data_IF_947151853637
#
_entry.id   IF_947151853637
#
_cell.length_a   1.000
_cell.length_b   1.000
_cell.length_c   1.000
_cell.angle_alpha   90.00
_cell.angle_beta   90.00
_cell.angle_gamma   90.00
#
_symmetry.space_group_name_H-M   'P 1'
#
loop_
_entity.id
_entity.type
_entity.pdbx_description
1 polymer ?
#
# COMPACT_ATOMS: atom_id res chain seq x y z
N UNK A 1 -79.76 -13.90 -46.76
CA UNK A 1 -79.10 -12.43 -47.04
C UNK A 1 -77.35 -13.19 -45.96
N UNK A 2 -76.89 -12.98 -46.68
CA UNK A 2 -75.09 -13.70 -45.99
C UNK A 2 -75.05 -12.56 -45.22
N UNK A 3 -74.64 -12.05 -44.30
CA UNK A 3 -74.38 -10.59 -43.05
C UNK A 3 -73.33 -10.75 -44.01
N UNK A 4 -72.51 -9.36 -43.43
CA UNK A 4 -71.28 -8.65 -43.92
C UNK A 4 -70.56 -9.09 -42.85
N UNK A 5 -70.42 -9.44 -41.91
CA UNK A 5 -69.13 -10.01 -40.64
C UNK A 5 -69.59 -11.42 -41.86
N UNK A 6 -69.69 -12.73 -42.60
CA UNK A 6 -69.47 -13.42 -42.98
C UNK A 6 -68.30 -13.43 -44.12
N UNK A 7 -68.46 -12.48 -45.02
CA UNK A 7 -67.49 -11.78 -45.65
C UNK A 7 -66.20 -11.33 -45.15
N UNK A 8 -66.52 -10.57 -44.65
CA UNK A 8 -64.63 -10.47 -43.35
C UNK A 8 -64.24 -11.42 -42.96
N UNK A 9 -64.91 -12.46 -42.09
CA UNK A 9 -64.48 -13.66 -41.87
C UNK A 9 -63.59 -14.64 -43.06
N UNK A 10 -64.47 -14.46 -43.94
CA UNK A 10 -63.83 -15.48 -45.49
C UNK A 10 -62.40 -14.51 -45.77
N UNK A 11 -62.81 -13.09 -46.00
CA UNK A 11 -61.52 -12.62 -46.59
C UNK A 11 -60.25 -12.30 -45.81
N UNK A 12 -60.33 -12.30 -44.23
CA UNK A 12 -59.33 -12.26 -43.17
C UNK A 12 -58.95 -14.09 -43.47
N UNK A 13 -59.59 -15.06 -43.34
CA UNK A 13 -59.03 -16.48 -43.67
C UNK A 13 -57.98 -16.28 -44.75
N UNK A 14 -58.81 -15.92 -45.97
CA UNK A 14 -58.17 -15.95 -47.19
C UNK A 14 -56.27 -14.73 -47.12
N UNK A 15 -56.80 -13.85 -46.28
CA UNK A 15 -55.48 -12.88 -46.17
C UNK A 15 -54.75 -14.00 -45.28
N UNK A 16 -54.90 -14.67 -43.96
CA UNK A 16 -53.91 -14.94 -43.13
C UNK A 16 -53.42 -16.38 -43.97
N UNK A 17 -53.76 -16.73 -44.90
CA UNK A 17 -53.69 -18.25 -45.90
C UNK A 17 -52.26 -17.57 -46.57
N UNK A 18 -52.46 -16.14 -47.05
CA UNK A 18 -51.76 -15.62 -47.97
C UNK A 18 -52.14 -16.28 -49.34
N UNK A 19 -53.44 -16.53 -49.40
CA UNK A 19 -53.76 -16.57 -51.02
C UNK A 19 -54.62 -15.33 -51.50
N UNK A 20 -54.30 -14.18 -50.67
CA UNK A 20 -55.03 -13.11 -51.39
C UNK A 20 -53.29 -12.26 -51.99
N UNK A 21 -53.61 -11.47 -53.29
CA UNK A 21 -52.37 -12.02 -54.06
C UNK A 21 -52.96 -9.91 -54.76
N UNK A 22 -51.95 -9.05 -55.07
CA UNK A 22 -51.49 -8.14 -55.85
C UNK A 22 -52.47 -7.13 -54.93
N UNK A 23 -53.47 -6.23 -55.91
CA UNK A 23 -54.26 -5.13 -55.25
C UNK A 23 -55.07 -5.42 -54.23
N UNK A 24 -55.85 -6.05 -54.17
CA UNK A 24 -56.51 -6.62 -52.93
C UNK A 24 -56.00 -7.37 -51.69
N UNK A 25 -54.92 -7.59 -51.78
CA UNK A 25 -53.59 -7.88 -50.22
C UNK A 25 -53.10 -6.58 -49.70
N UNK A 26 -53.39 -5.51 -51.01
CA UNK A 26 -52.69 -4.45 -50.16
C UNK A 26 -54.17 -3.26 -50.14
N UNK A 27 -55.01 -3.60 -50.43
CA UNK A 27 -56.25 -2.76 -50.00
C UNK A 27 -56.55 -3.30 -48.92
N UNK A 28 -56.90 -4.68 -48.67
CA UNK A 28 -57.06 -5.38 -47.11
C UNK A 28 -55.96 -5.43 -45.97
N UNK A 29 -54.71 -4.92 -46.15
CA UNK A 29 -53.89 -4.30 -45.72
C UNK A 29 -54.10 -3.01 -44.81
N UNK A 30 -54.50 -2.30 -45.64
CA UNK A 30 -54.87 -1.10 -45.37
C UNK A 30 -55.90 -0.58 -44.28
N UNK A 31 -56.79 -1.79 -44.68
CA UNK A 31 -58.21 -1.52 -44.05
C UNK A 31 -57.63 -2.43 -42.50
N UNK A 32 -57.28 -3.30 -42.70
CA UNK A 32 -56.53 -3.98 -40.84
C UNK A 32 -55.88 -2.95 -40.20
N UNK A 33 -55.47 -2.06 -40.33
CA UNK A 33 -54.61 -1.19 -40.29
C UNK A 33 -56.17 -0.10 -39.27
N UNK A 34 -56.96 0.25 -39.75
CA UNK A 34 -57.71 0.83 -39.01
C UNK A 34 -58.87 0.30 -38.76
N UNK A 35 -58.99 -1.05 -38.61
CA UNK A 35 -60.35 -1.65 -37.91
C UNK A 35 -59.40 -3.32 -36.74
N UNK A 36 -59.52 -2.54 -35.65
CA UNK A 36 -59.04 -3.59 -34.60
C UNK A 36 -59.72 -4.71 -35.14
N UNK A 37 -61.46 -5.07 -35.14
CA UNK A 37 -62.22 -6.10 -34.98
C UNK A 37 -61.31 -7.22 -36.36
N UNK A 38 -61.48 -6.30 -37.58
CA UNK A 38 -60.47 -7.16 -38.56
C UNK A 38 -59.23 -7.92 -38.34
N UNK A 39 -58.80 -7.06 -37.70
CA UNK A 39 -57.41 -7.51 -37.14
C UNK A 39 -57.37 -8.65 -36.38
N UNK A 40 -58.37 -8.47 -35.38
CA UNK A 40 -58.24 -9.60 -34.43
C UNK A 40 -59.13 -11.13 -35.40
N UNK A 41 -59.93 -11.09 -36.12
CA UNK A 41 -60.16 -12.03 -36.85
C UNK A 41 -59.28 -12.28 -37.57
N UNK A 42 -58.09 -11.88 -38.02
CA UNK A 42 -56.75 -12.32 -38.78
C UNK A 42 -55.91 -13.32 -37.79
N UNK A 43 -56.05 -12.42 -36.93
CA UNK A 43 -55.15 -12.88 -35.45
C UNK A 43 -55.58 -14.41 -35.30
N UNK A 44 -56.91 -14.37 -34.89
CA UNK A 44 -57.46 -16.02 -34.58
C UNK A 44 -57.20 -17.18 -35.69
N UNK A 45 -57.65 -16.55 -36.98
CA UNK A 45 -57.25 -17.05 -38.29
C UNK A 45 -55.75 -18.13 -38.38
N UNK A 46 -55.01 -16.75 -38.13
CA UNK A 46 -53.62 -17.45 -37.62
C UNK A 46 -53.24 -17.95 -36.63
N UNK A 47 -53.63 -18.02 -35.60
CA UNK A 47 -53.25 -18.57 -34.54
C UNK A 47 -54.09 -20.25 -34.41
N UNK A 48 -55.28 -20.34 -35.38
CA UNK A 48 -55.77 -21.99 -35.68
C UNK A 48 -54.64 -22.47 -36.78
N UNK A 49 -53.98 -21.80 -37.36
CA UNK A 49 -53.22 -22.31 -38.27
C UNK A 49 -52.33 -22.76 -37.70
N UNK A 50 -51.45 -22.14 -36.78
CA UNK A 50 -50.35 -22.25 -35.71
C UNK A 50 -50.55 -24.17 -35.26
N UNK A 51 -51.96 -24.46 -35.07
CA UNK A 51 -52.21 -25.68 -34.82
C UNK A 51 -51.24 -26.56 -36.11
N UNK A 52 -51.36 -26.01 -37.21
CA UNK A 52 -51.15 -27.24 -38.60
C UNK A 52 -49.06 -26.74 -38.60
N UNK A 53 -48.58 -26.40 -37.73
CA UNK A 53 -47.32 -25.92 -37.71
C UNK A 53 -46.49 -27.09 -36.65
N UNK A 54 -47.49 -27.75 -35.78
CA UNK A 54 -46.87 -29.00 -34.95
C UNK A 54 -46.33 -30.30 -35.85
N UNK A 55 -46.94 -30.12 -37.10
CA UNK A 55 -46.46 -31.45 -38.34
C UNK A 55 -45.36 -31.24 -38.90
N UNK A 56 -44.45 -30.25 -39.00
CA UNK A 56 -43.42 -29.96 -39.64
C UNK A 56 -42.21 -29.93 -39.26
N UNK A 57 -41.46 -30.75 -40.03
CA UNK A 57 -40.20 -30.57 -39.62
C UNK A 57 -39.02 -29.70 -39.55
N UNK A 58 -38.73 -29.36 -38.99
CA UNK A 58 -37.64 -27.92 -38.59
C UNK A 58 -36.63 -28.12 -39.46
N UNK A 59 -36.39 -27.05 -40.54
CA UNK A 59 -34.76 -26.79 -40.71
C UNK A 59 -34.26 -25.67 -40.73
N UNK A 60 -33.06 -26.01 -40.33
CA UNK A 60 -32.19 -25.02 -39.82
C UNK A 60 -31.50 -23.79 -41.39
N UNK A 61 -31.93 -22.53 -41.01
CA UNK A 61 -31.35 -21.52 -42.38
C UNK A 61 -29.92 -21.72 -41.91
N UNK A 62 -29.51 -21.60 -42.92
CA UNK A 62 -27.59 -20.87 -42.67
C UNK A 62 -27.95 -19.60 -42.07
N UNK A 63 -26.71 -19.43 -41.40
CA UNK A 63 -26.42 -18.26 -40.27
C UNK A 63 -26.27 -17.17 -41.31
N UNK A 64 -25.71 -17.36 -42.48
CA UNK A 64 -25.77 -15.91 -43.41
C UNK A 64 -27.23 -15.30 -43.05
N UNK A 65 -28.50 -15.76 -43.19
CA UNK A 65 -29.92 -15.22 -43.25
C UNK A 65 -29.91 -14.54 -41.87
N UNK A 66 -29.23 -14.94 -40.47
CA UNK A 66 -28.83 -14.27 -39.24
C UNK A 66 -28.45 -13.09 -39.29
N UNK A 67 -27.23 -12.99 -40.02
CA UNK A 67 -26.57 -11.97 -40.46
C UNK A 67 -26.56 -10.64 -40.96
N UNK A 68 -27.78 -10.97 -42.50
CA UNK A 68 -28.15 -10.50 -43.00
C UNK A 68 -29.40 -9.62 -42.42
N UNK A 69 -30.20 -10.53 -42.09
CA UNK A 69 -31.24 -9.84 -40.72
C UNK A 69 -30.56 -8.84 -39.84
N UNK A 70 -29.61 -9.28 -38.73
CA UNK A 70 -28.86 -7.79 -37.76
C UNK A 70 -28.83 -6.78 -39.47
N UNK A 71 -27.96 -6.95 -40.05
CA UNK A 71 -27.18 -5.62 -41.10
C UNK A 71 -28.40 -4.80 -41.46
N UNK A 72 -29.89 -5.50 -42.22
CA UNK A 72 -30.86 -4.58 -42.38
C UNK A 72 -32.00 -3.99 -41.44
N UNK A 73 -31.51 -4.40 -39.93
CA UNK A 73 -32.16 -3.54 -38.91
C UNK A 73 -31.83 -2.52 -38.43
N UNK A 74 -30.64 -2.41 -39.24
CA UNK A 74 -29.35 -1.53 -38.22
C UNK A 74 -29.22 -1.92 -36.56
N UNK A 75 -29.69 -2.96 -36.38
CA UNK A 75 -29.15 -3.35 -35.09
C UNK A 75 -27.67 -3.14 -34.39
N UNK A 76 -27.31 -1.66 -34.76
CA UNK A 76 -25.86 -1.61 -34.23
C UNK A 76 -25.44 -2.40 -32.88
N UNK A 77 -24.95 -2.67 -32.42
CA UNK A 77 -24.47 -3.22 -31.03
C UNK A 77 -24.31 -1.52 -30.69
N UNK A 78 -25.51 -0.87 -29.25
CA UNK A 78 -25.26 0.33 -28.84
C UNK A 78 -23.42 0.42 -28.63
N UNK A 79 -22.63 1.27 -29.38
CA UNK A 79 -21.55 2.15 -29.08
C UNK A 79 -21.29 2.61 -27.57
N UNK A 80 -20.68 1.73 -26.52
CA UNK A 80 -20.35 2.57 -25.61
C UNK A 80 -19.85 3.19 -25.95
N UNK A 81 -20.29 4.82 -25.37
CA UNK A 81 -19.04 5.51 -25.11
C UNK A 81 -17.60 5.00 -24.89
N UNK A 82 -16.68 5.18 -26.03
CA UNK A 82 -15.14 5.01 -25.19
C UNK A 82 -14.84 6.52 -24.59
N UNK A 83 -14.34 5.64 -23.02
CA UNK A 83 -13.78 6.47 -22.27
C UNK A 83 -12.65 7.19 -22.83
N UNK A 84 -12.90 8.79 -22.78
CA UNK A 84 -11.71 10.51 -22.61
C UNK A 84 -10.58 9.23 -22.29
N UNK A 85 -9.47 9.26 -23.19
CA UNK A 85 -8.35 9.29 -22.91
C UNK A 85 -7.82 10.40 -21.95
N UNK A 86 -7.12 10.30 -20.37
CA UNK A 86 -6.94 11.03 -19.67
C UNK A 86 -5.40 10.96 -20.35
N UNK A 87 -4.97 12.74 -20.39
CA UNK A 87 -3.71 13.30 -20.27
C UNK A 87 -2.79 12.04 -20.07
N UNK A 88 -2.22 11.85 -20.28
CA UNK A 88 -0.85 10.64 -19.56
C UNK A 88 0.17 12.18 -18.80
N UNK A 89 -0.06 13.57 -19.59
CA UNK A 89 0.64 14.28 -19.03
C UNK A 89 0.26 14.81 -17.47
N UNK A 90 -0.72 14.74 -17.43
CA UNK A 90 -0.82 15.06 -16.28
C UNK A 90 -0.55 14.24 -15.17
N UNK A 91 0.18 13.34 -15.20
CA UNK A 91 0.94 12.06 -14.27
C UNK A 91 2.38 12.63 -14.39
N UNK A 92 2.64 13.28 -15.54
CA UNK A 92 4.57 13.28 -15.82
C UNK A 92 5.00 14.07 -14.95
N UNK A 93 4.04 15.12 -13.84
CA UNK A 93 4.56 15.98 -13.01
C UNK A 93 4.98 15.13 -11.71
N UNK A 94 3.50 14.41 -11.43
CA UNK A 94 3.90 14.08 -10.16
C UNK A 94 4.80 12.28 -10.30
N UNK A 95 4.98 11.85 -11.32
CA UNK A 95 6.17 11.00 -11.39
C UNK A 95 7.58 11.33 -11.19
N UNK A 96 7.73 12.76 -11.96
CA UNK A 96 9.07 13.60 -11.37
C UNK A 96 9.55 13.71 -10.40
N UNK A 97 8.08 14.12 -9.38
CA UNK A 97 8.28 14.67 -8.08
C UNK A 97 8.61 13.51 -7.26
N UNK A 98 7.90 12.38 -7.79
CA UNK A 98 8.14 11.10 -6.82
C UNK A 98 9.50 10.34 -6.92
N UNK A 99 9.55 10.70 -8.48
CA UNK A 99 11.45 10.24 -8.59
C UNK A 99 12.33 11.11 -8.30
N UNK A 100 11.86 12.38 -7.57
CA UNK A 100 13.12 13.02 -7.14
C UNK A 100 13.01 12.99 -6.00
N UNK A 101 12.12 12.74 -4.97
CA UNK A 101 11.57 12.30 -3.82
C UNK A 101 12.26 11.13 -3.08
N UNK A 102 12.33 10.13 -4.04
CA UNK A 102 13.21 8.98 -4.45
C UNK A 102 14.12 8.84 -4.31
N UNK A 103 14.87 9.33 -5.33
CA UNK A 103 16.59 9.92 -4.99
C UNK A 103 17.25 10.51 -4.09
N UNK A 104 16.23 11.21 -3.20
CA UNK A 104 16.54 12.24 -1.84
C UNK A 104 16.09 11.27 -0.61
N UNK A 105 15.09 10.23 -0.36
CA UNK A 105 15.09 9.67 0.77
C UNK A 105 15.69 8.11 0.79
N UNK A 106 15.67 7.55 -0.87
CA UNK A 106 16.36 6.16 -0.17
C UNK A 106 17.76 5.77 0.73
N UNK A 107 18.78 7.16 -0.34
CA UNK A 107 19.81 6.86 0.30
C UNK A 107 20.14 7.05 1.95
N UNK A 108 18.91 7.50 2.47
CA UNK A 108 18.69 8.22 4.06
C UNK A 108 18.15 6.77 4.76
N UNK A 109 17.63 6.19 3.66
CA UNK A 109 17.14 4.79 4.32
C UNK A 109 17.58 3.16 4.42
N UNK A 110 18.87 3.45 3.41
CA UNK A 110 19.80 2.26 3.51
C UNK A 110 21.28 2.62 4.14
N UNK A 111 21.48 4.25 4.88
CA UNK A 111 22.51 4.09 5.46
C UNK A 111 22.43 3.41 6.51
N UNK A 112 22.90 2.37 6.71
CA UNK A 112 22.41 1.76 8.42
C UNK A 112 23.54 2.31 8.68
N UNK A 113 23.14 3.01 10.31
CA UNK A 113 24.49 3.57 11.09
C UNK A 113 25.39 2.73 11.57
N UNK A 114 26.63 2.71 11.14
CA UNK A 114 27.47 1.48 11.76
C UNK A 114 27.69 2.33 12.79
N UNK A 115 27.89 0.46 13.38
CA UNK A 115 27.09 -0.08 15.20
C UNK A 115 28.48 0.51 15.87
N UNK A 116 28.38 1.34 17.22
CA UNK A 116 29.49 1.76 17.80
C UNK A 116 30.32 0.06 17.91
N UNK A 117 31.71 0.11 17.82
CA UNK A 117 32.09 -0.65 18.52
C UNK A 117 32.92 -0.79 19.97
N UNK A 118 32.95 -2.53 20.65
CA UNK A 118 32.88 -1.88 22.18
C UNK A 118 34.69 -2.04 22.26
N UNK A 119 34.80 -1.39 22.77
CA UNK A 119 36.22 -0.71 23.40
C UNK A 119 36.77 -1.42 24.78
N UNK A 120 35.52 -1.25 25.72
CA UNK A 120 35.83 -1.66 27.07
C UNK A 120 34.87 -2.17 27.66
N UNK A 121 34.33 -3.16 28.74
CA UNK A 121 33.56 -3.44 29.91
C UNK A 121 34.15 -2.96 31.29
N UNK A 122 33.29 -2.15 31.78
CA UNK A 122 33.85 -1.88 33.07
C UNK A 122 33.27 -2.40 33.95
N UNK A 123 33.46 -3.40 34.73
CA UNK A 123 33.05 -4.18 35.91
C UNK A 123 32.78 -3.41 37.29
N UNK A 124 32.15 -3.81 38.01
CA UNK A 124 31.82 -3.06 39.30
C UNK A 124 33.38 -3.76 40.24
N UNK A 125 33.00 -2.54 40.91
CA UNK A 125 34.07 -2.97 42.32
C UNK A 125 34.51 -3.89 43.10
N UNK A 126 32.36 -4.24 43.42
CA UNK A 126 32.33 -4.89 44.27
C UNK A 126 32.11 -6.41 44.02
N UNK A 127 32.44 -6.75 42.14
CA UNK A 127 32.47 -7.85 41.42
C UNK A 127 31.32 -7.94 39.89
N UNK A 128 31.77 -8.57 38.93
CA UNK A 128 30.95 -8.23 37.96
C UNK A 128 29.60 -8.49 37.75
N UNK A 129 29.22 -9.36 38.39
CA UNK A 129 27.96 -9.47 38.83
C UNK A 129 26.83 -8.36 39.23
N UNK A 130 27.72 -7.46 39.97
CA UNK A 130 26.86 -6.01 40.61
C UNK A 130 26.81 -4.91 39.78
N UNK A 131 26.60 -5.38 38.29
CA UNK A 131 26.69 -4.55 37.10
C UNK A 131 28.23 -4.33 36.42
N UNK A 132 27.57 -3.80 35.14
CA UNK A 132 28.78 -3.54 34.08
C UNK A 132 28.02 -2.65 33.49
N UNK A 133 29.33 -1.27 32.86
CA UNK A 133 28.80 -0.80 31.76
C UNK A 133 29.87 -1.11 30.50
N UNK A 134 29.25 -0.92 29.61
CA UNK A 134 29.67 -1.24 27.91
C UNK A 134 30.17 -0.10 27.77
N UNK A 135 31.20 0.31 26.99
CA UNK A 135 31.92 1.67 26.60
C UNK A 135 32.13 1.13 24.93
N UNK A 136 31.34 1.77 24.01
CA UNK A 136 31.46 1.76 22.85
C UNK A 136 32.03 3.24 22.24
N UNK A 137 32.89 3.17 20.88
CA UNK A 137 33.55 3.93 19.99
C UNK A 137 32.39 4.39 19.09
N UNK A 138 31.98 5.59 18.35
CA UNK A 138 31.73 5.87 17.29
C UNK A 138 32.73 6.51 16.66
N UNK A 139 33.66 6.28 15.98
CA UNK A 139 34.94 6.73 14.82
C UNK A 139 34.60 7.89 14.05
N UNK A 140 33.01 8.12 13.22
CA UNK A 140 32.52 9.05 12.70
C UNK A 140 31.83 10.05 13.52
N UNK A 141 31.63 10.08 14.43
CA UNK A 141 31.16 10.66 15.46
C UNK A 141 32.39 11.64 16.23
N UNK A 142 33.32 10.80 16.65
CA UNK A 142 34.02 10.72 17.89
C UNK A 142 33.73 11.10 19.07
N UNK A 143 33.13 10.36 19.34
CA UNK A 143 31.93 9.79 20.58
C UNK A 143 31.67 8.53 20.96
N UNK A 144 32.04 8.50 22.72
CA UNK A 144 31.70 7.19 23.27
C UNK A 144 30.21 6.94 24.02
N UNK A 145 30.23 5.80 23.88
CA UNK A 145 28.62 5.55 24.08
C UNK A 145 28.92 4.72 25.28
N UNK A 146 28.34 5.02 26.40
CA UNK A 146 28.51 4.80 27.43
C UNK A 146 27.00 3.97 27.88
N UNK A 147 27.10 2.75 27.75
CA UNK A 147 25.21 1.71 28.17
C UNK A 147 25.57 0.93 29.55
N UNK A 148 24.61 1.44 29.99
CA UNK A 148 24.75 0.49 31.74
C UNK A 148 23.88 -0.49 31.75
N UNK A 149 24.74 -1.80 31.95
CA UNK A 149 24.53 -3.24 32.43
C UNK A 149 24.17 -3.42 33.75
N UNK A 150 22.82 -3.42 33.92
CA UNK A 150 22.15 -3.61 35.67
C UNK A 150 23.18 -2.70 36.60
N UNK A 151 23.10 -1.76 36.24
CA UNK A 151 23.75 -0.61 36.49
C UNK A 151 23.17 -0.27 37.85
N UNK A 152 24.01 0.09 38.97
CA UNK A 152 23.14 0.05 40.51
C UNK A 152 22.15 1.95 40.68
N UNK A 153 21.22 1.80 41.13
CA UNK A 153 20.44 3.06 41.38
C UNK A 153 21.52 4.00 42.43
N UNK A 154 21.64 5.34 41.98
CA UNK A 154 22.43 6.17 42.56
C UNK A 154 21.50 7.53 43.48
N UNK A 155 21.70 7.98 44.20
CA UNK A 155 20.97 8.83 44.98
C UNK A 155 20.52 10.01 43.94
N UNK A 156 19.68 11.09 44.05
CA UNK A 156 19.59 12.18 43.47
C UNK A 156 20.35 13.20 43.41
N UNK A 157 21.03 13.37 44.58
CA UNK A 157 22.34 14.33 45.11
C UNK A 157 23.86 13.91 44.80
N UNK A 158 23.76 12.60 44.16
CA UNK A 158 25.08 12.35 43.55
C UNK A 158 25.37 12.04 42.02
N UNK A 159 26.29 12.31 41.39
CA UNK A 159 26.29 11.94 39.81
C UNK A 159 27.41 11.12 39.32
N UNK A 160 27.73 10.01 38.29
CA UNK A 160 28.71 9.35 38.01
C UNK A 160 29.32 10.03 36.99
N UNK A 161 30.26 10.33 36.67
CA UNK A 161 31.76 10.62 36.07
C UNK A 161 32.40 9.83 35.71
N UNK A 162 32.83 10.02 34.63
CA UNK A 162 34.18 8.69 33.55
C UNK A 162 34.73 9.60 33.45
N UNK A 163 36.10 8.71 33.40
CA UNK A 163 37.53 9.53 33.95
C UNK A 163 38.15 8.60 32.86
N UNK A 164 39.07 8.87 31.98
CA UNK A 164 40.44 8.11 31.35
C UNK A 164 41.91 8.06 32.14
N UNK A 165 42.55 7.36 32.20
CA UNK A 165 43.26 7.24 33.50
C UNK A 165 44.67 6.51 32.63
N UNK A 166 45.57 7.70 32.20
CA UNK A 166 47.01 7.02 31.55
C UNK A 166 47.38 5.98 32.45
N UNK A 167 48.21 5.08 31.77
CA UNK A 167 49.31 4.07 32.92
C UNK A 167 49.70 5.38 33.08
N UNK A 168 50.53 4.98 34.66
CA UNK A 168 50.72 5.92 35.48
C UNK A 168 50.56 7.49 35.80
N UNK A 169 49.61 7.97 35.35
CA UNK A 169 49.03 9.67 34.97
C UNK A 169 47.87 10.04 35.83
N UNK A 170 47.45 11.27 35.64
CA UNK A 170 46.70 11.38 36.33
C UNK A 170 45.06 11.67 35.50
N UNK A 171 44.30 11.13 36.18
CA UNK A 171 42.94 10.86 35.88
C UNK A 171 42.47 12.42 34.99
N UNK A 172 41.50 12.22 33.79
CA UNK A 172 40.81 13.30 32.81
C UNK A 172 39.61 12.88 33.03
N UNK A 173 38.64 13.93 33.15
CA UNK A 173 37.48 14.13 33.40
C UNK A 173 37.25 13.69 31.77
N UNK A 174 35.76 12.85 31.10
CA UNK A 174 35.67 12.58 30.12
C UNK A 174 33.94 12.89 30.42
N UNK A 175 33.39 13.20 31.27
CA UNK A 175 32.04 13.64 31.58
C UNK A 175 30.59 12.67 32.45
N UNK A 176 29.40 13.72 32.64
CA UNK A 176 28.81 12.88 33.30
C UNK A 176 27.86 12.15 32.48
N UNK A 177 27.64 11.02 33.79
CA UNK A 177 26.48 9.45 33.25
C UNK A 177 25.39 9.86 33.76
N UNK A 178 24.00 9.06 32.91
CA UNK A 178 22.96 8.75 33.14
C UNK A 178 22.61 7.22 34.00
N UNK A 179 22.29 7.22 34.83
CA UNK A 179 22.62 5.71 35.16
C UNK A 179 21.60 4.75 34.70
N UNK A 180 20.35 4.94 33.70
CA UNK A 180 19.28 4.90 33.40
C UNK A 180 19.24 4.56 31.93
N UNK A 181 19.85 5.87 31.18
CA UNK A 181 19.76 5.48 29.67
C UNK A 181 20.96 5.62 28.73
N UNK A 182 21.48 5.01 27.95
CA UNK A 182 22.72 5.18 27.39
C UNK A 182 23.27 6.65 27.38
N UNK A 183 24.27 6.89 27.75
CA UNK A 183 24.90 7.98 27.58
C UNK A 183 26.02 8.40 26.71
N UNK A 184 25.63 9.36 25.50
CA UNK A 184 26.97 9.90 24.42
C UNK A 184 27.71 11.25 24.72
N UNK A 185 29.14 10.43 25.27
CA UNK A 185 30.00 11.98 25.31
C UNK A 185 30.85 11.83 23.82
N UNK A 186 30.49 13.56 23.79
CA UNK A 186 31.68 14.07 22.83
C UNK A 186 32.83 14.14 23.14
N UNK A 187 33.63 13.55 22.79
CA UNK A 187 35.65 13.78 22.86
C UNK A 187 35.67 15.25 22.34
N UNK A 188 36.03 16.27 23.13
CA UNK A 188 36.43 17.33 23.06
C UNK A 188 37.97 17.32 22.39
N UNK A 189 38.82 16.19 23.02
CA UNK A 189 40.46 16.29 22.46
C UNK A 189 40.07 14.23 22.06
N UNK A 190 41.36 14.61 21.77
CA UNK A 190 42.22 12.97 21.03
C UNK A 190 41.31 12.17 21.86
N UNK A 191 40.92 10.91 21.10
CA UNK A 191 40.90 9.78 22.11
C UNK A 191 42.06 9.23 22.86
N UNK A 192 41.50 8.70 24.16
CA UNK A 192 42.32 8.17 25.19
C UNK A 192 43.05 7.03 23.78
N UNK A 193 44.46 6.77 24.13
CA UNK A 193 45.16 5.55 23.34
C UNK A 193 45.08 4.32 23.99
N UNK A 194 45.23 3.18 23.57
CA UNK A 194 45.18 1.79 23.75
C UNK A 194 45.99 1.56 25.19
N UNK A 195 45.34 1.43 26.43
CA UNK A 195 46.04 1.20 27.57
C UNK A 195 45.82 1.54 28.36
N UNK A 196 44.99 3.14 28.24
CA UNK A 196 44.54 3.41 29.43
C UNK A 196 43.35 2.51 29.97
N UNK A 197 43.07 3.12 31.34
CA UNK A 197 42.12 2.57 31.93
C UNK A 197 40.80 3.87 32.00
N UNK A 198 39.59 3.11 32.17
CA UNK A 198 38.40 3.89 32.22
C UNK A 198 37.96 3.48 33.41
N UNK A 199 37.40 4.49 34.41
CA UNK A 199 37.33 4.68 35.60
C UNK A 199 35.85 4.98 36.00
N UNK A 200 34.67 4.95 36.71
CA UNK A 200 33.52 5.67 36.59
C UNK A 200 33.86 5.88 38.62
N UNK A 201 33.40 6.72 38.63
CA UNK A 201 33.13 7.53 40.24
C UNK A 201 31.94 8.21 40.36
N UNK A 202 31.60 8.14 41.99
CA UNK A 202 30.67 8.30 42.22
C UNK A 202 30.85 10.17 42.81
N UNK A 203 30.26 11.17 42.00
CA UNK A 203 30.93 12.40 42.16
C UNK A 203 29.88 13.12 43.48
N UNK A 204 30.03 14.35 43.80
CA UNK A 204 28.56 15.16 44.10
C UNK A 204 27.93 15.68 42.86
N UNK A 205 26.71 16.10 43.07
CA UNK A 205 25.90 16.25 42.03
C UNK A 205 26.43 17.89 40.64
N UNK A 206 26.52 16.87 39.66
CA UNK A 206 27.26 18.00 39.22
C UNK A 206 29.04 17.36 38.57
N UNK A 207 29.04 16.42 39.40
CA UNK A 207 30.41 16.03 39.24
C UNK A 207 31.49 16.40 40.10
N UNK A 208 32.71 15.85 39.43
CA UNK A 208 33.87 16.17 40.52
C UNK A 208 33.91 17.77 40.81
N UNK A 209 34.22 18.52 41.79
CA UNK A 209 34.47 20.23 42.00
C UNK A 209 36.01 20.50 41.45
N UNK A 210 37.03 19.20 41.75
CA UNK A 210 38.06 19.51 41.76
C UNK A 210 39.44 19.07 40.40
N UNK A 211 38.35 18.55 39.44
CA UNK A 211 38.86 17.87 37.81
C UNK A 211 39.93 16.77 38.96
N UNK A 212 39.57 16.07 39.51
CA UNK A 212 39.86 15.19 40.10
C UNK A 212 38.92 13.67 40.66
N UNK A 213 39.15 12.52 40.78
CA UNK A 213 38.19 11.63 41.58
C UNK A 213 37.62 12.05 42.41
N UNK A 214 36.61 12.66 43.15
CA UNK A 214 36.65 12.61 44.60
C UNK A 214 35.65 11.92 45.29
N UNK A 215 34.64 10.88 44.74
CA UNK A 215 34.38 9.73 45.36
C UNK A 215 34.90 8.64 45.25
N UNK A 216 34.39 7.34 45.43
CA UNK A 216 34.75 5.98 45.05
C UNK A 216 34.99 5.67 43.82
N UNK A 217 35.84 5.05 43.39
CA UNK A 217 35.75 4.19 41.82
C UNK A 217 34.84 3.25 41.82
N UNK A 218 33.58 3.09 41.37
CA UNK A 218 32.58 1.98 41.21
C UNK A 218 32.85 1.45 40.17
N UNK A 219 33.31 1.46 39.59
CA UNK A 219 33.64 0.48 37.81
C UNK A 219 35.19 0.79 37.35
N UNK A 220 35.63 0.10 36.95
CA UNK A 220 36.70 0.09 36.31
C UNK A 220 36.97 -0.66 34.95
N UNK A 221 37.69 -0.72 33.96
CA UNK A 221 37.97 -1.43 32.78
C UNK A 221 39.20 -0.76 31.77
N UNK A 222 40.09 -1.87 31.49
CA UNK A 222 41.03 -1.33 30.55
C UNK A 222 40.28 -1.40 29.32
N UNK A 223 40.68 -0.08 28.58
CA UNK A 223 40.68 0.45 27.12
C UNK A 223 41.43 -0.16 26.41
N UNK A 224 40.52 -1.39 25.36
CA UNK A 224 41.03 -2.09 24.41
C UNK A 224 40.55 -1.32 22.84
N UNK A 225 41.32 -0.43 22.49
CA UNK A 225 40.67 0.74 20.84
C UNK A 225 41.63 -0.90 19.77
#
# INVERSE_FOLDING_TARGET
MKSRSHYHAALAAEYALGTLRGAARIQFEQKIQNDPELAAEVARWQEAFTQLDNQIVPVFPPASVWKRIQHNLALQPARLPVPAKRPVRAYIGWALAAGLAALLLIPRLLVQPEAPTPVAILASSDGAQNGQWVVSVDMSTRSLMLTPLKAQGIADNRSLELWAIPPGGKPRSLGLLNTQQPTQLALAEKMPDPGYTLAISLEPRGGSPTGQPTGAVLYSGALAL
#
